data_IF_325561535720
#
_entry.id   IF_325561535720
#
_cell.length_a   1.000
_cell.length_b   1.000
_cell.length_c   1.000
_cell.angle_alpha   90.00
_cell.angle_beta   90.00
_cell.angle_gamma   90.00
#
_symmetry.space_group_name_H-M   'P 1'
#
loop_
_entity.id
_entity.type
_entity.pdbx_description
1 polymer ?
#
# COMPACT_ATOMS: atom_id res chain seq x y z
N UNK A 1 10.78 -7.29 -26.34
CA UNK A 1 10.15 -7.37 -24.97
C UNK A 1 10.10 -5.73 -24.48
N UNK A 2 9.34 -5.32 -23.78
CA UNK A 2 9.34 -3.73 -23.55
C UNK A 2 9.93 -3.62 -22.10
N UNK A 3 10.70 -2.63 -21.84
CA UNK A 3 11.36 -2.17 -20.26
C UNK A 3 10.73 -2.96 -19.14
N UNK A 4 9.11 -2.59 -19.10
CA UNK A 4 8.47 -3.09 -17.98
C UNK A 4 7.73 -4.30 -17.62
N UNK A 5 8.28 -5.20 -19.09
CA UNK A 5 8.49 -6.91 -18.99
C UNK A 5 9.61 -7.58 -18.14
N UNK A 6 10.79 -6.44 -18.12
CA UNK A 6 11.72 -7.05 -17.71
C UNK A 6 11.59 -7.01 -16.29
N UNK A 7 11.10 -6.10 -15.90
CA UNK A 7 11.00 -5.73 -14.32
C UNK A 7 9.91 -6.08 -13.72
N UNK A 8 8.75 -6.92 -14.36
CA UNK A 8 7.80 -7.61 -13.64
C UNK A 8 8.54 -9.33 -14.16
N UNK A 9 9.12 -9.53 -14.37
CA UNK A 9 9.97 -10.73 -13.74
C UNK A 9 10.72 -11.00 -13.18
N UNK A 10 10.89 -9.56 -12.77
CA UNK A 10 12.21 -9.52 -11.66
C UNK A 10 11.57 -9.83 -10.27
N UNK A 11 10.64 -8.47 -10.58
CA UNK A 11 9.74 -8.49 -9.30
C UNK A 11 8.84 -10.17 -9.07
N UNK A 12 8.50 -10.71 -10.05
CA UNK A 12 8.38 -12.47 -9.56
C UNK A 12 9.34 -13.45 -9.15
N UNK A 13 10.62 -13.12 -9.85
CA UNK A 13 11.50 -13.99 -9.49
C UNK A 13 12.33 -13.42 -8.49
N UNK A 14 11.83 -12.40 -7.80
CA UNK A 14 12.89 -11.82 -6.53
C UNK A 14 11.64 -11.81 -5.10
N UNK A 15 9.89 -11.40 -5.88
CA UNK A 15 9.38 -11.77 -4.67
C UNK A 15 8.30 -12.95 -4.58
N UNK A 16 8.20 -13.97 -5.79
CA UNK A 16 7.24 -14.81 -5.90
C UNK A 16 6.21 -14.26 -6.93
N UNK A 17 5.29 -15.37 -7.33
CA UNK A 17 4.05 -15.00 -7.78
C UNK A 17 3.16 -15.12 -6.46
N UNK A 18 2.17 -13.84 -6.46
CA UNK A 18 0.99 -13.94 -5.76
C UNK A 18 0.33 -15.55 -4.95
N UNK A 19 -0.10 -15.63 -4.03
CA UNK A 19 -0.65 -16.92 -3.48
C UNK A 19 -1.82 -16.34 -2.85
N UNK A 20 -2.90 -17.59 -2.70
CA UNK A 20 -4.03 -17.60 -1.97
C UNK A 20 -5.08 -16.90 -2.73
N UNK A 21 -5.02 -16.10 -3.35
CA UNK A 21 -5.58 -14.76 -3.64
C UNK A 21 -6.43 -15.27 -4.64
N UNK A 22 -7.75 -14.42 -4.74
CA UNK A 22 -8.62 -14.59 -6.18
C UNK A 22 -7.73 -14.26 -7.63
N UNK A 23 -7.84 -15.21 -8.39
CA UNK A 23 -7.22 -15.39 -9.60
C UNK A 23 -7.47 -14.53 -10.60
N UNK A 24 -8.93 -14.07 -10.23
CA UNK A 24 -9.86 -13.27 -11.64
C UNK A 24 -10.39 -12.06 -11.00
N UNK A 25 -9.25 -11.02 -11.46
CA UNK A 25 -9.85 -9.14 -10.96
C UNK A 25 -10.49 -9.24 -12.71
N UNK A 26 -11.32 -8.54 -12.68
CA UNK A 26 -11.56 -8.02 -13.62
C UNK A 26 -10.80 -6.75 -14.62
N UNK A 27 -9.77 -7.28 -15.28
CA UNK A 27 -8.59 -5.73 -15.12
C UNK A 27 -9.34 -5.06 -16.82
N UNK A 28 -10.28 -5.80 -17.16
CA UNK A 28 -11.16 -4.40 -18.23
C UNK A 28 -11.75 -2.84 -17.90
N UNK A 29 -12.06 -3.39 -16.80
CA UNK A 29 -12.27 -2.16 -15.36
C UNK A 29 -11.92 -1.24 -15.17
N UNK A 30 -10.17 -1.68 -15.73
CA UNK A 30 -9.10 -1.17 -15.07
C UNK A 30 -7.82 -0.40 -16.30
N UNK A 31 -8.41 -0.72 -17.35
CA UNK A 31 -7.83 -0.48 -18.96
C UNK A 31 -8.16 1.22 -18.72
N UNK A 32 -6.71 1.59 -19.26
CA UNK A 32 -6.43 3.28 -19.60
C UNK A 32 -6.58 3.90 -17.84
N UNK A 33 -6.64 3.37 -17.00
CA UNK A 33 -6.62 4.04 -15.52
C UNK A 33 -5.74 3.45 -15.06
N UNK A 34 -5.23 2.52 -14.63
CA UNK A 34 -3.65 1.96 -14.61
C UNK A 34 -2.83 1.72 -15.82
N UNK A 35 -1.55 1.89 -15.19
CA UNK A 35 -0.54 1.37 -16.26
C UNK A 35 -0.18 -0.31 -16.82
N UNK A 36 -0.15 0.13 -18.15
CA UNK A 36 -0.33 -1.50 -18.76
C UNK A 36 0.50 -2.81 -18.06
N UNK A 37 2.01 -2.24 -17.34
CA UNK A 37 2.14 -2.93 -16.39
C UNK A 37 1.64 -3.86 -15.80
N UNK A 38 0.56 -2.97 -14.89
CA UNK A 38 -0.25 -3.48 -14.05
C UNK A 38 -1.24 -4.47 -14.52
N UNK A 39 -1.97 -4.20 -15.57
CA UNK A 39 -2.78 -5.08 -16.32
C UNK A 39 -2.15 -6.43 -16.85
N UNK A 40 -0.96 -6.36 -17.33
CA UNK A 40 -0.32 -7.49 -17.67
C UNK A 40 0.46 -7.98 -16.52
N UNK A 41 0.69 -7.62 -15.33
CA UNK A 41 0.99 -8.64 -14.55
C UNK A 41 -0.22 -9.06 -13.57
N UNK A 42 -1.45 -8.86 -13.30
CA UNK A 42 -2.56 -9.18 -12.94
C UNK A 42 -3.37 -9.96 -13.76
N UNK A 43 -3.33 -9.96 -15.16
CA UNK A 43 -3.26 -11.19 -16.22
C UNK A 43 -2.64 -12.19 -15.95
N UNK A 44 -1.62 -11.92 -15.88
CA UNK A 44 -0.15 -13.42 -15.61
C UNK A 44 -0.19 -13.91 -14.58
N UNK A 45 -0.08 -12.79 -12.92
CA UNK A 45 0.32 -13.59 -11.68
C UNK A 45 -1.43 -13.63 -10.87
N UNK A 46 -2.34 -13.08 -11.17
CA UNK A 46 -3.15 -12.86 -9.94
C UNK A 46 -2.98 -11.88 -9.26
N UNK A 47 -3.53 -11.61 -8.00
CA UNK A 47 -3.83 -11.16 -7.17
C UNK A 47 -3.24 -12.08 -5.67
N UNK A 48 -2.91 -11.20 -4.38
CA UNK A 48 -2.90 -12.48 -2.78
C UNK A 48 -1.00 -11.86 -2.54
N UNK A 49 -1.01 -12.69 -1.83
CA UNK A 49 0.47 -12.55 -1.18
C UNK A 49 1.03 -12.87 -1.50
N UNK A 50 2.59 -11.88 -1.35
CA UNK A 50 4.03 -12.10 -1.92
C UNK A 50 5.00 -11.80 -0.67
N UNK A 51 6.29 -12.21 -0.65
CA UNK A 51 7.07 -12.48 0.62
C UNK A 51 6.86 -12.64 1.64
N UNK A 52 5.79 -14.01 1.56
CA UNK A 52 5.81 -14.65 2.93
C UNK A 52 4.49 -14.11 3.22
N UNK A 53 3.65 -12.82 2.55
CA UNK A 53 2.72 -12.31 3.52
C UNK A 53 2.93 -10.62 3.94
N UNK A 54 4.37 -9.88 3.59
CA UNK A 54 4.33 -8.90 4.01
C UNK A 54 3.98 -7.91 3.00
N UNK A 55 3.86 -8.84 1.63
CA UNK A 55 2.62 -7.23 1.00
C UNK A 55 1.58 -8.59 0.51
N UNK A 56 0.69 -7.94 0.01
CA UNK A 56 -0.15 -8.56 -0.56
C UNK A 56 -1.21 -7.80 -1.90
N UNK A 57 -1.31 -7.90 -2.78
CA UNK A 57 -1.93 -7.32 -4.40
C UNK A 57 -3.30 -7.68 -4.23
N UNK A 58 -4.18 -6.78 -4.28
CA UNK A 58 -5.43 -6.49 -4.73
C UNK A 58 -5.98 -6.20 -5.73
N UNK A 59 -7.72 -6.61 -5.26
CA UNK A 59 -8.38 -5.72 -6.53
C UNK A 59 -8.89 -4.67 -5.93
N UNK A 60 -8.47 -2.91 -6.58
CA UNK A 60 -8.71 -1.84 -6.20
C UNK A 60 -10.28 -1.73 -6.19
N UNK A 61 -11.25 -2.40 -6.65
CA UNK A 61 -12.86 -2.11 -6.58
C UNK A 61 -13.12 -2.10 -4.80
N UNK A 62 -12.25 -3.50 -4.32
CA UNK A 62 -12.49 -3.44 -3.01
C UNK A 62 -12.42 -2.67 -1.64
N UNK A 63 -11.37 -1.96 -2.40
CA UNK A 63 -10.26 -0.85 -1.35
C UNK A 63 -10.84 0.62 -1.82
N UNK A 64 -11.53 0.66 -2.78
CA UNK A 64 -12.05 1.67 -2.99
C UNK A 64 -13.18 2.76 -2.08
N UNK A 65 -13.83 1.83 -1.05
CA UNK A 65 -14.29 2.54 0.23
C UNK A 65 -13.15 3.51 1.10
N UNK A 66 -12.21 2.32 1.21
CA UNK A 66 -10.78 3.20 2.26
C UNK A 66 -10.45 4.35 1.33
N UNK A 67 -10.29 4.32 0.24
CA UNK A 67 -9.30 5.53 -0.28
C UNK A 67 -10.62 6.55 -0.39
N UNK A 68 -11.96 6.58 -0.57
CA UNK A 68 -13.26 7.73 -0.55
C UNK A 68 -12.92 8.10 1.35
N UNK A 69 -12.36 7.21 2.38
CA UNK A 69 -12.15 7.69 3.55
C UNK A 69 -11.28 8.10 3.61
N UNK A 70 -10.54 8.24 3.08
CA UNK A 70 -8.89 9.02 2.90
C UNK A 70 -8.88 10.17 2.16
N UNK A 71 -9.32 10.28 0.58
CA UNK A 71 -9.35 11.26 -0.37
C UNK A 71 -10.74 11.65 -0.62
N UNK A 72 -11.88 11.51 0.20
CA UNK A 72 -13.01 12.08 0.03
C UNK A 72 -13.65 13.52 -0.25
N UNK A 73 -12.93 14.41 0.07
CA UNK A 73 -12.78 15.92 0.35
C UNK A 73 -11.67 16.34 -0.19
N UNK A 74 -10.28 15.49 -0.52
CA UNK A 74 -8.84 15.88 -1.08
C UNK A 74 -9.24 16.89 -2.57
N UNK A 75 -9.20 17.81 -2.62
CA UNK A 75 -8.88 18.50 -4.04
C UNK A 75 -7.73 18.41 -4.77
N UNK A 76 -6.79 17.76 -4.53
CA UNK A 76 -5.96 17.62 -5.88
C UNK A 76 -5.54 15.75 -5.67
N UNK A 77 -5.89 14.94 -4.88
CA UNK A 77 -6.27 13.38 -4.70
C UNK A 77 -7.52 13.00 -5.05
N UNK A 78 -8.31 12.92 -5.70
CA UNK A 78 -9.19 12.40 -6.26
C UNK A 78 -9.56 10.78 -5.65
N UNK A 79 -10.19 9.98 -4.93
CA UNK A 79 -10.46 8.99 -4.70
C UNK A 79 -10.80 8.04 -5.68
N UNK A 80 -11.82 8.27 -6.62
CA UNK A 80 -12.08 8.18 -7.58
C UNK A 80 -11.73 7.87 -9.00
N UNK A 81 -9.92 8.30 -8.66
CA UNK A 81 -9.13 8.30 -9.90
C UNK A 81 -7.71 7.82 -8.96
N UNK A 82 -8.01 6.97 -8.02
CA UNK A 82 -6.98 6.09 -7.53
C UNK A 82 -7.39 4.73 -7.11
N UNK A 83 -5.94 3.75 -7.19
CA UNK A 83 -6.80 2.22 -6.94
C UNK A 83 -5.47 1.92 -6.61
N UNK A 84 -5.96 0.95 -5.69
CA UNK A 84 -5.20 0.54 -4.48
C UNK A 84 -4.80 -0.78 -5.33
N UNK A 85 -3.39 -0.70 -5.80
CA UNK A 85 -2.69 -2.33 -6.11
C UNK A 85 -2.33 -3.23 -5.59
N UNK A 86 -2.07 -2.74 -3.61
CA UNK A 86 -2.06 -3.94 -2.55
C UNK A 86 -1.33 -3.03 -1.54
N UNK A 87 -0.97 -3.82 -0.44
CA UNK A 87 -0.72 -3.21 0.66
C UNK A 87 -0.02 -3.83 1.62
N UNK A 88 0.27 -3.69 2.49
CA UNK A 88 2.06 -3.93 3.40
C UNK A 88 1.48 -4.71 4.54
N UNK A 89 1.72 -5.86 4.91
CA UNK A 89 1.12 -6.80 6.47
C UNK A 89 0.87 -5.90 7.63
N UNK A 90 0.88 -4.37 7.62
CA UNK A 90 0.68 -3.63 8.34
C UNK A 90 -0.39 -2.44 8.04
N UNK A 91 -0.87 -2.38 6.98
CA UNK A 91 -1.94 -1.71 6.02
C UNK A 91 -1.24 -0.51 5.35
N UNK A 92 -0.40 -0.63 4.69
CA UNK A 92 0.51 1.02 4.30
C UNK A 92 0.08 0.22 3.11
N UNK A 93 -1.07 1.05 2.27
CA UNK A 93 -1.71 1.13 1.33
C UNK A 93 -0.41 1.77 -0.12
N UNK A 94 -0.13 1.00 -0.80
CA UNK A 94 0.20 1.08 -2.13
C UNK A 94 -0.70 0.98 -3.61
N UNK A 95 -0.60 2.10 -3.91
CA UNK A 95 -1.99 2.87 -5.04
C UNK A 95 -1.29 3.59 -5.99
N UNK A 96 -2.07 3.25 -7.32
CA UNK A 96 -1.94 4.64 -8.53
C UNK A 96 -3.07 5.41 -8.22
N UNK A 97 -2.76 6.47 -8.63
CA UNK A 97 -3.44 8.09 -9.05
C UNK A 97 -3.61 8.03 -10.41
N UNK A 98 -4.54 8.32 -11.22
CA UNK A 98 -4.47 8.63 -12.64
C UNK A 98 -3.85 10.04 -13.31
N UNK A 99 -3.62 10.96 -12.36
CA UNK A 99 -3.29 11.94 -12.58
C UNK A 99 -1.18 12.39 -12.18
N UNK A 100 -1.73 11.56 -10.65
CA UNK A 100 -0.66 11.94 -9.99
C UNK A 100 1.01 10.86 -9.62
N UNK A 101 0.29 9.47 -10.67
CA UNK A 101 1.26 8.22 -10.41
C UNK A 101 1.37 7.61 -9.20
N UNK A 102 2.20 7.83 -8.63
CA UNK A 102 2.44 6.68 -6.99
C UNK A 102 2.45 7.46 -6.04
N UNK A 103 1.04 6.64 -5.14
CA UNK A 103 0.44 7.13 -4.11
C UNK A 103 0.85 5.85 -2.86
N UNK A 104 1.38 6.01 -1.68
CA UNK A 104 1.50 5.00 -0.81
C UNK A 104 0.81 5.82 0.59
N UNK A 105 -0.23 5.14 1.12
CA UNK A 105 -0.91 5.93 2.31
C UNK A 105 -0.52 4.53 3.49
N UNK A 106 -0.16 5.86 4.49
CA UNK A 106 0.31 4.66 6.18
C UNK A 106 -0.18 5.31 6.88
N UNK A 107 -1.60 4.35 6.86
CA UNK A 107 -2.87 4.77 7.78
C UNK A 107 -2.03 4.50 9.29
N UNK A 108 -1.15 3.50 9.72
CA UNK A 108 -0.71 3.89 10.93
C UNK A 108 -0.18 4.97 11.00
N UNK A 109 0.49 5.81 10.07
CA UNK A 109 1.36 7.02 10.79
C UNK A 109 0.47 8.46 10.16
N UNK A 110 -0.74 7.94 9.54
CA UNK A 110 -1.43 9.27 9.23
C UNK A 110 -0.58 9.99 8.05
N UNK A 111 0.13 9.48 6.86
CA UNK A 111 0.91 9.64 6.15
C UNK A 111 0.50 9.30 5.06
N UNK A 112 0.66 10.30 3.42
CA UNK A 112 0.38 10.14 2.59
C UNK A 112 1.76 11.06 1.50
N UNK A 113 1.89 10.06 0.92
CA UNK A 113 2.90 10.09 -0.24
C UNK A 113 2.65 10.05 -1.56
N UNK A 114 2.90 11.57 -2.12
CA UNK A 114 2.30 11.28 -3.83
C UNK A 114 3.29 12.44 -4.82
N UNK A 115 4.90 11.74 -4.78
CA UNK A 115 5.65 12.36 -5.23
C UNK A 115 5.58 13.63 -6.52
N UNK A 116 4.78 13.48 -7.28
CA UNK A 116 4.34 13.71 -8.63
C UNK A 116 3.25 14.87 -8.21
N UNK A 117 2.48 15.02 -7.33
CA UNK A 117 2.25 16.00 -6.89
C UNK A 117 2.74 16.96 -6.48
N UNK A 118 3.98 16.88 -5.18
CA UNK A 118 4.76 17.68 -4.81
C UNK A 118 5.50 18.09 -5.08
N UNK A 119 6.21 17.44 -6.37
CA UNK A 119 7.68 17.92 -7.09
C UNK A 119 7.19 18.26 -8.49
N UNK A 120 5.78 17.97 -9.05
CA UNK A 120 5.39 17.94 -10.16
C UNK A 120 6.11 17.14 -11.42
N UNK A 121 7.09 16.50 -10.98
CA UNK A 121 7.71 15.47 -12.45
C UNK A 121 7.07 14.00 -12.31
N UNK A 122 6.66 13.70 -13.58
CA UNK A 122 5.88 12.44 -13.77
C UNK A 122 6.47 11.56 -14.87
N UNK A 123 6.69 10.44 -14.48
CA UNK A 123 7.35 9.66 -15.40
C UNK A 123 6.46 8.60 -16.77
N UNK A 124 7.20 7.80 -17.19
CA UNK A 124 6.98 6.46 -18.29
C UNK A 124 5.63 6.28 -17.06
N UNK A 125 4.33 5.92 -16.90
CA UNK A 125 3.53 5.09 -16.10
C UNK A 125 4.19 3.67 -15.66
N UNK A 126 4.21 3.26 -16.97
CA UNK A 126 4.85 1.62 -16.72
C UNK A 126 6.41 1.92 -16.21
N UNK A 127 6.82 2.51 -16.09
CA UNK A 127 8.90 2.49 -15.46
C UNK A 127 7.90 2.81 -13.95
N UNK A 128 7.33 4.15 -13.97
CA UNK A 128 6.85 4.49 -12.67
C UNK A 128 6.37 3.52 -11.74
N UNK A 129 5.00 2.52 -11.89
CA UNK A 129 4.17 1.67 -10.93
C UNK A 129 5.36 0.71 -11.10
N UNK A 130 6.33 0.16 -12.30
CA UNK A 130 7.37 -0.61 -11.54
C UNK A 130 8.50 -0.67 -10.62
N UNK A 131 9.03 0.67 -10.73
CA UNK A 131 9.82 0.91 -10.06
C UNK A 131 9.62 0.89 -8.25
N UNK A 132 8.10 1.48 -8.39
CA UNK A 132 7.22 1.04 -7.06
C UNK A 132 6.81 0.09 -6.48
N UNK A 133 6.96 -1.00 -7.60
CA UNK A 133 6.31 -2.25 -7.08
C UNK A 133 7.50 -3.53 -6.68
N UNK A 134 8.92 -2.92 -7.03
CA UNK A 134 10.16 -3.59 -7.37
C UNK A 134 10.73 -3.20 -5.70
N UNK A 135 10.24 -2.21 -4.84
CA UNK A 135 10.48 -1.83 -3.37
C UNK A 135 9.38 -2.13 -2.59
N UNK A 136 8.69 -3.30 -2.75
CA UNK A 136 7.76 -3.94 -2.04
C UNK A 136 8.17 -4.46 -0.61
N UNK A 137 9.88 -5.19 -0.80
CA UNK A 137 10.38 -5.58 0.20
C UNK A 137 10.88 -4.32 0.97
N UNK A 138 10.94 -3.11 0.68
CA UNK A 138 11.51 -2.19 1.85
C UNK A 138 11.10 -2.49 2.76
N UNK A 139 11.66 -2.15 4.01
CA UNK A 139 11.61 -1.33 5.33
C UNK A 139 11.16 -0.22 5.80
N UNK A 140 10.43 0.46 4.75
CA UNK A 140 9.41 1.51 5.12
C UNK A 140 8.38 0.64 5.00
N UNK A 141 7.94 -0.60 4.63
CA UNK A 141 6.46 -0.94 4.46
C UNK A 141 6.55 -1.62 6.11
N UNK A 142 7.88 -1.86 7.01
CA UNK A 142 7.73 -2.75 8.30
C UNK A 142 7.66 -1.92 9.41
N UNK A 143 6.80 -2.32 10.48
CA UNK A 143 6.58 -1.86 11.42
C UNK A 143 7.90 -1.92 12.24
N UNK A 144 7.89 -0.71 13.34
CA UNK A 144 8.92 -1.22 14.56
C UNK A 144 8.70 -0.88 15.76
N UNK A 145 8.72 -1.68 16.75
CA UNK A 145 9.05 -1.13 18.39
C UNK A 145 9.36 0.30 18.75
N UNK A 146 9.76 0.25 19.98
CA UNK A 146 10.23 1.22 20.82
C UNK A 146 11.87 1.49 20.57
N UNK A 147 12.37 -0.36 20.24
CA UNK A 147 13.77 -0.04 20.39
C UNK A 147 14.45 -0.05 19.12
N UNK A 148 13.81 0.37 18.01
CA UNK A 148 13.78 0.33 16.24
C UNK A 148 13.67 -1.23 16.13
N UNK A 149 13.38 -2.26 16.69
CA UNK A 149 12.95 -3.31 16.32
C UNK A 149 11.76 -3.93 14.88
N UNK A 150 12.42 -4.30 14.01
CA UNK A 150 11.58 -5.16 12.80
C UNK A 150 10.59 -5.90 13.65
N UNK A 151 9.00 -5.44 13.13
CA UNK A 151 8.18 -6.09 14.06
C UNK A 151 7.41 -6.95 13.13
N UNK A 152 8.02 -7.36 11.76
CA UNK A 152 7.14 -8.44 10.64
C UNK A 152 7.32 -9.93 11.26
N UNK A 153 8.67 -9.98 11.44
CA UNK A 153 9.03 -11.63 11.41
C UNK A 153 8.60 -12.08 12.49
N UNK A 154 9.19 -11.15 13.83
CA UNK A 154 8.71 -11.38 15.14
C UNK A 154 7.00 -11.75 15.44
N UNK A 155 6.36 -10.75 14.66
CA UNK A 155 4.41 -11.25 14.69
C UNK A 155 4.01 -12.41 13.76
N UNK A 156 5.26 -12.11 12.65
CA UNK A 156 4.72 -13.63 12.03
C UNK A 156 4.68 -14.90 12.76
N UNK A 157 6.12 -14.98 13.41
CA UNK A 157 6.25 -16.15 14.49
C UNK A 157 5.24 -16.78 15.70
N UNK A 158 4.95 -15.10 15.87
CA UNK A 158 4.05 -15.40 17.08
C UNK A 158 2.89 -15.42 16.90
N UNK A 159 1.74 -14.96 15.95
CA UNK A 159 0.56 -14.94 15.45
C UNK A 159 0.25 -15.86 14.47
N UNK A 160 1.16 -16.52 13.24
CA UNK A 160 0.79 -16.90 12.54
C UNK A 160 1.40 -15.91 11.10
N UNK A 161 1.16 -16.53 10.44
CA UNK A 161 1.29 -15.89 8.85
C UNK A 161 -0.33 -15.52 8.55
N UNK A 162 -0.10 -14.51 7.92
CA UNK A 162 -1.27 -13.60 7.32
C UNK A 162 -2.07 -14.24 5.99
N UNK A 163 -3.17 -14.77 6.48
CA UNK A 163 -4.50 -14.87 5.17
C UNK A 163 -4.87 -13.60 4.04
N UNK A 164 -5.27 -13.99 3.22
CA UNK A 164 -5.61 -12.86 2.53
C UNK A 164 -6.25 -12.06 2.82
N UNK A 165 -5.97 -10.64 2.50
CA UNK A 165 -7.11 -9.62 2.98
C UNK A 165 -6.82 -9.40 4.67
N UNK A 166 -5.82 -10.19 5.49
CA UNK A 166 -5.56 -10.27 6.65
C UNK A 166 -4.04 -9.26 7.18
N UNK A 167 -4.29 -8.31 8.31
CA UNK A 167 -2.86 -7.78 8.34
C UNK A 167 -2.75 -7.38 9.77
N UNK A 168 -1.67 -7.20 10.11
CA UNK A 168 -0.84 -7.07 11.87
C UNK A 168 -1.69 -6.06 12.03
N UNK A 169 -2.20 -5.65 13.36
CA UNK A 169 -2.29 -4.37 13.58
C UNK A 169 -2.51 -3.92 15.26
N UNK A 170 -2.04 -2.91 15.99
CA UNK A 170 -1.97 -2.88 17.37
C UNK A 170 -3.39 -2.46 18.09
N UNK A 171 -3.67 -3.16 19.33
CA UNK A 171 -4.42 -3.27 20.21
C UNK A 171 -3.87 -2.57 21.62
N UNK A 172 -4.57 -1.30 21.60
CA UNK A 172 -5.28 -0.75 21.01
C UNK A 172 -4.47 0.09 19.68
N UNK A 173 -5.11 0.90 19.25
CA UNK A 173 -4.44 1.12 17.96
C UNK A 173 -3.52 2.78 18.41
N UNK A 174 -2.87 3.33 17.82
CA UNK A 174 -1.48 3.95 18.11
C UNK A 174 -2.45 5.30 17.93
N UNK A 175 -3.06 5.52 17.66
CA UNK A 175 -3.78 6.74 17.31
C UNK A 175 -4.78 6.55 18.74
N UNK A 176 -5.00 6.02 19.55
CA UNK A 176 -5.78 6.19 20.78
C UNK A 176 -4.98 5.53 21.56
N UNK A 177 -3.82 5.61 21.65
CA UNK A 177 -2.91 5.56 22.76
C UNK A 177 -2.46 4.31 23.10
N UNK A 178 -2.47 3.50 21.61
CA UNK A 178 -1.70 2.13 21.65
C UNK A 178 -0.24 2.47 21.88
N UNK A 179 0.84 0.88 22.37
CA UNK A 179 2.33 1.58 21.66
C UNK A 179 2.56 0.30 21.26
N UNK A 180 3.67 0.76 20.23
CA UNK A 180 4.48 0.07 19.31
C UNK A 180 5.07 -1.14 19.83
N UNK A 181 4.56 -2.19 20.20
CA UNK A 181 5.13 -3.60 21.10
C UNK A 181 4.44 -4.82 20.18
N UNK A 182 5.39 -6.01 19.83
CA UNK A 182 5.07 -7.02 19.54
C UNK A 182 4.09 -7.59 20.39
N UNK A 183 3.79 -7.28 21.61
CA UNK A 183 2.47 -7.78 22.68
C UNK A 183 1.64 -6.99 22.18
N UNK A 184 1.39 -5.95 21.47
CA UNK A 184 0.31 -5.15 21.13
C UNK A 184 -0.25 -5.59 20.27
N UNK A 185 0.47 -6.68 19.65
CA UNK A 185 0.00 -7.05 18.17
C UNK A 185 -1.43 -7.84 18.01
N UNK A 186 -1.82 -7.86 17.22
CA UNK A 186 -3.07 -9.22 16.92
C UNK A 186 -3.42 -8.79 15.49
N UNK A 187 -4.06 -10.16 14.80
CA UNK A 187 -4.32 -10.24 13.29
C UNK A 187 -5.99 -9.65 13.35
N UNK A 188 -6.17 -8.89 12.31
CA UNK A 188 -7.58 -8.15 11.58
C UNK A 188 -7.71 -8.71 10.51
N UNK A 189 -8.93 -8.37 9.75
CA UNK A 189 -9.30 -8.25 8.63
C UNK A 189 -8.89 -6.64 8.03
N UNK A 190 -8.15 -6.55 6.74
CA UNK A 190 -7.34 -5.54 6.91
C UNK A 190 -8.80 -4.57 6.34
N UNK A 191 -9.79 -4.81 5.59
CA UNK A 191 -11.00 -3.85 5.07
C UNK A 191 -11.31 -3.25 6.46
N UNK A 192 -11.94 -3.60 7.01
CA UNK A 192 -12.44 -2.97 8.93
C UNK A 192 -11.33 -2.32 9.86
N UNK A 193 -10.29 -3.05 9.39
CA UNK A 193 -9.51 -2.17 10.44
C UNK A 193 -8.64 -0.55 9.75
N UNK A 194 -8.45 -1.53 8.42
CA UNK A 194 -7.94 -0.16 7.79
C UNK A 194 -9.32 0.98 7.39
N UNK A 195 -10.73 0.90 7.86
CA UNK A 195 -11.23 1.79 7.53
C UNK A 195 -11.39 2.60 9.37
N UNK A 196 -11.39 2.01 10.02
CA UNK A 196 -10.63 2.26 11.36
C UNK A 196 -9.89 3.47 11.42
N UNK A 197 -8.49 2.97 10.64
CA UNK A 197 -7.38 3.34 11.13
C UNK A 197 -7.11 5.14 10.32
N UNK A 198 -8.06 5.00 9.27
CA UNK A 198 -8.39 5.94 8.43
C UNK A 198 -9.24 7.11 9.16
N UNK A 199 -9.74 6.77 9.53
CA UNK A 199 -10.81 7.87 10.84
C UNK A 199 -10.03 8.20 11.92
N UNK A 200 -8.96 7.39 12.64
CA UNK A 200 -8.60 7.70 13.59
C UNK A 200 -7.67 8.57 13.83
N UNK A 201 -7.49 9.45 12.88
CA UNK A 201 -6.22 10.96 12.56
C UNK A 201 -6.10 11.27 11.05
N UNK A 202 -6.23 12.61 11.52
CA UNK A 202 -5.77 13.20 10.17
C UNK A 202 -4.76 12.85 9.51
N UNK A 203 -4.72 12.49 8.22
CA UNK A 203 -3.85 11.91 7.42
C UNK A 203 -2.82 13.42 6.72
N UNK A 204 -1.31 13.36 6.69
CA UNK A 204 -0.72 14.56 6.45
C UNK A 204 -0.39 14.00 4.91
N UNK A 205 -0.73 14.92 3.76
CA UNK A 205 0.38 14.61 2.72
C UNK A 205 2.02 15.47 2.89
N UNK A 206 2.80 14.07 2.71
CA UNK A 206 4.57 14.64 3.28
C UNK A 206 5.30 14.83 1.89
N UNK A 207 6.45 15.64 2.01
CA UNK A 207 7.87 16.05 1.25
C UNK A 207 8.41 14.89 1.90
N UNK A 208 8.78 14.43 1.10
CA UNK A 208 9.82 12.87 1.48
C UNK A 208 11.26 13.35 0.74
N UNK A 209 11.80 14.64 0.21
CA UNK A 209 12.75 14.68 -0.50
C UNK A 209 13.94 15.32 0.52
N UNK A 210 13.26 16.23 1.62
CA UNK A 210 13.98 16.38 2.86
C UNK A 210 14.39 15.23 3.93
N UNK A 211 15.35 14.74 4.47
CA UNK A 211 15.50 14.56 5.91
C UNK A 211 15.65 14.80 7.34
N UNK A 212 14.48 14.16 8.10
CA UNK A 212 13.17 13.69 8.21
C UNK A 212 12.25 14.02 6.66
N UNK A 213 11.60 13.62 6.27
CA UNK A 213 9.95 13.93 5.64
C UNK A 213 9.32 14.80 6.94
N UNK A 214 8.60 15.72 5.76
CA UNK A 214 8.30 16.85 6.77
C UNK A 214 6.76 17.37 5.77
N UNK A 215 5.78 17.48 6.93
CA UNK A 215 4.55 17.53 6.24
C UNK A 215 3.83 18.98 5.56
N UNK A 216 3.26 18.63 4.51
CA UNK A 216 3.08 19.67 3.71
C UNK A 216 1.76 20.24 4.18
N UNK A 217 0.39 19.78 4.13
CA UNK A 217 -0.66 19.72 4.88
C UNK A 217 -1.52 18.72 4.77
N UNK A 218 -2.92 18.46 5.72
CA UNK A 218 -3.36 17.52 5.94
C UNK A 218 -4.34 17.60 4.64
N UNK A 219 -4.62 16.49 4.27
CA UNK A 219 -5.71 15.14 3.46
C UNK A 219 -7.21 15.61 3.89
N UNK A 220 -7.63 16.28 2.62
CA UNK A 220 -9.31 16.47 3.25
C UNK A 220 -10.21 15.40 2.67
N UNK A 221 -11.25 15.06 3.87
CA UNK A 221 -11.85 13.95 3.44
C UNK A 221 -13.03 14.19 3.06
#
# INVERSE_FOLDING_TARGET
MKDYQVRLASIIKDFGAPQGGDTAIDVERYRGRVPDAVIEFWQQNGIGTVLDGYFQFCDPGRYSGILKLVFGGDPDIHAEQTHALGFGAFGTIVAWNEVHQDVTIDLVKGQVSCPALVNGKRYDPNLAVTTQLMLLDDPTFDEYDAHAKKLFKPARSKLGKLGVGQIYGFRPILALGGNRALASLTIYEALPHMAILAQAHELQLMDNAPFPPQPMRVIER
#
